data_IF_940543695484
#
_entry.id   IF_940543695484
#
_cell.length_a   1.000
_cell.length_b   1.000
_cell.length_c   1.000
_cell.angle_alpha   90.00
_cell.angle_beta   90.00
_cell.angle_gamma   90.00
#
_symmetry.space_group_name_H-M   'P 1'
#
loop_
_entity.id
_entity.type
_entity.pdbx_description
1 polymer ?
#
# COMPACT_ATOMS: atom_id res chain seq x y z
N UNK A 1 1.99 27.06 16.28
CA UNK A 1 1.25 26.11 17.06
C UNK A 1 1.72 26.37 18.84
N UNK A 2 1.38 26.54 19.92
CA UNK A 2 1.60 26.15 21.26
C UNK A 2 1.79 24.65 21.38
N UNK A 3 2.48 24.02 22.05
CA UNK A 3 2.69 22.63 22.07
C UNK A 3 1.89 22.04 23.14
N UNK A 4 1.04 22.79 24.32
CA UNK A 4 -0.46 22.20 24.48
C UNK A 4 -1.44 21.88 23.59
N UNK A 5 -1.46 23.03 22.99
CA UNK A 5 -2.16 23.42 21.86
C UNK A 5 -2.23 21.52 20.81
N UNK A 6 -1.00 21.53 20.47
CA UNK A 6 -0.57 20.29 19.73
C UNK A 6 -1.29 19.10 20.50
N UNK A 7 -0.60 19.07 21.37
CA UNK A 7 -1.03 17.66 22.51
C UNK A 7 -2.00 17.39 22.89
N UNK A 8 -2.98 18.65 22.86
CA UNK A 8 -4.46 18.53 22.64
C UNK A 8 -5.27 17.71 21.80
N UNK A 9 -4.81 18.04 20.59
CA UNK A 9 -5.12 17.57 19.18
C UNK A 9 -4.70 16.34 18.97
N UNK A 10 -3.66 16.18 19.06
CA UNK A 10 -3.20 14.91 19.27
C UNK A 10 -3.91 13.93 19.97
N UNK A 11 -4.38 14.13 21.34
CA UNK A 11 -5.27 13.44 22.01
C UNK A 11 -6.63 13.07 21.40
N UNK A 12 -7.03 14.00 20.86
CA UNK A 12 -8.56 13.94 20.34
C UNK A 12 -8.61 13.48 18.71
N UNK A 13 -7.38 12.91 18.01
CA UNK A 13 -7.46 11.97 17.24
C UNK A 13 -7.08 10.41 17.87
N UNK A 14 -8.53 9.54 17.05
CA UNK A 14 -8.24 8.22 17.43
C UNK A 14 -6.90 7.48 16.88
N UNK A 15 -6.82 6.10 16.94
CA UNK A 15 -6.17 5.54 16.26
C UNK A 15 -6.55 4.63 15.28
N UNK A 16 -5.59 4.58 14.37
CA UNK A 16 -6.20 3.89 13.42
C UNK A 16 -6.91 2.32 13.28
N UNK A 17 -7.74 1.89 12.72
CA UNK A 17 -7.77 0.75 12.54
C UNK A 17 -8.13 0.09 11.14
N UNK A 18 -7.12 -1.32 11.49
CA UNK A 18 -6.70 -1.86 10.05
C UNK A 18 -5.79 -0.61 9.39
N UNK A 19 -6.07 -0.96 8.53
CA UNK A 19 -5.47 0.25 7.13
C UNK A 19 -5.97 1.27 6.94
N UNK A 20 -6.67 1.73 7.48
CA UNK A 20 -7.99 2.33 6.78
C UNK A 20 -7.63 4.23 7.30
N UNK A 21 -7.47 4.69 6.08
CA UNK A 21 -6.77 6.17 6.09
C UNK A 21 -8.28 7.16 5.87
N UNK A 22 -9.29 6.41 5.61
CA UNK A 22 -10.81 7.47 5.32
C UNK A 22 -10.93 8.91 6.06
N UNK A 23 -10.18 8.57 6.98
CA UNK A 23 -10.44 10.00 8.39
C UNK A 23 -9.30 10.88 7.72
N UNK A 24 -8.62 10.76 6.85
CA UNK A 24 -7.65 11.63 6.42
C UNK A 24 -8.35 12.63 5.57
N UNK A 25 -8.44 13.64 5.74
CA UNK A 25 -9.21 14.63 4.76
C UNK A 25 -8.24 15.71 3.81
N UNK A 26 -7.63 15.24 2.93
CA UNK A 26 -6.00 15.20 1.86
C UNK A 26 -7.02 15.81 0.44
N UNK A 27 -5.93 16.40 -0.09
CA UNK A 27 -5.94 16.85 -2.03
C UNK A 27 -4.87 16.24 -2.44
N UNK A 28 -5.05 16.45 -3.83
CA UNK A 28 -4.00 15.93 -4.18
C UNK A 28 -3.88 16.71 -5.92
N UNK A 29 -3.26 16.87 -6.56
CA UNK A 29 -3.04 17.32 -8.40
C UNK A 29 -3.75 16.35 -8.86
N UNK A 30 -3.89 16.02 -10.27
CA UNK A 30 -4.67 14.76 -10.93
C UNK A 30 -3.07 14.26 -11.36
N UNK A 31 -3.60 12.13 -11.02
CA UNK A 31 -2.61 11.03 -10.58
C UNK A 31 -2.82 11.15 -12.42
N UNK A 32 -2.35 9.96 -12.84
CA UNK A 32 -2.06 9.36 -14.00
C UNK A 32 -2.78 8.12 -14.41
N UNK A 33 -3.09 7.32 -12.65
CA UNK A 33 -3.93 6.23 -12.56
C UNK A 33 -4.38 5.93 -11.34
N UNK A 34 -5.87 5.32 -11.33
CA UNK A 34 -6.18 4.76 -9.91
C UNK A 34 -5.53 3.46 -10.08
N UNK A 35 -4.94 2.79 -8.45
CA UNK A 35 -4.63 1.32 -8.80
C UNK A 35 -6.07 0.46 -8.57
N UNK A 36 -7.03 0.57 -8.37
CA UNK A 36 -8.26 -0.29 -8.65
C UNK A 36 -8.67 -0.38 -10.21
N UNK A 37 -8.75 0.96 -10.39
CA UNK A 37 -9.17 1.35 -11.97
C UNK A 37 -8.31 0.55 -12.90
N UNK A 38 -6.77 0.41 -12.50
CA UNK A 38 -6.20 -0.19 -13.06
C UNK A 38 -6.24 -1.93 -12.78
N UNK A 39 -6.29 -2.53 -11.81
CA UNK A 39 -6.66 -4.01 -11.46
C UNK A 39 -7.81 -4.50 -12.48
N UNK A 40 -9.20 -3.41 -12.00
CA UNK A 40 -10.05 -4.05 -12.76
C UNK A 40 -10.26 -4.27 -14.47
N UNK A 41 -8.75 -3.76 -15.09
CA UNK A 41 -8.96 -4.01 -16.25
C UNK A 41 -8.27 -5.40 -16.74
N UNK A 42 -7.85 -6.40 -15.47
CA UNK A 42 -7.32 -7.30 -15.94
C UNK A 42 -8.02 -8.49 -15.09
N UNK A 43 -9.30 -8.36 -14.51
CA UNK A 43 -10.23 -8.75 -13.58
C UNK A 43 -11.24 -9.44 -15.25
N UNK A 44 -11.76 -10.76 -14.40
CA UNK A 44 -12.72 -11.26 -15.47
C UNK A 44 -13.30 -12.03 -14.32
N UNK A 45 -14.65 -12.63 -14.35
CA UNK A 45 -15.96 -13.15 -13.40
C UNK A 45 -15.62 -14.27 -13.32
N UNK A 46 -14.68 -14.80 -14.00
CA UNK A 46 -14.00 -16.22 -13.47
C UNK A 46 -12.85 -16.18 -13.00
N UNK A 47 -12.14 -15.65 -12.68
CA UNK A 47 -10.69 -15.10 -12.30
C UNK A 47 -10.77 -15.47 -10.69
N UNK A 48 -9.95 -16.04 -10.29
CA UNK A 48 -8.99 -16.62 -9.09
C UNK A 48 -8.18 -15.46 -8.86
N UNK A 49 -8.22 -15.08 -7.78
CA UNK A 49 -7.97 -13.46 -7.38
C UNK A 49 -7.04 -13.77 -6.24
N UNK A 50 -5.41 -13.32 -5.59
CA UNK A 50 -4.85 -13.59 -4.45
C UNK A 50 -4.18 -11.89 -4.31
N UNK A 51 -4.66 -11.42 -3.10
CA UNK A 51 -4.32 -9.94 -2.37
C UNK A 51 -3.30 -10.65 -1.22
N UNK A 52 -1.80 -10.34 -1.48
CA UNK A 52 -0.68 -10.41 -0.77
C UNK A 52 -0.56 -9.13 -0.12
N UNK A 53 -0.62 -9.28 1.85
CA UNK A 53 -0.43 -7.83 2.14
C UNK A 53 -1.73 -7.28 2.10
N UNK A 54 -2.88 -8.19 2.36
CA UNK A 54 -4.71 -7.49 2.45
C UNK A 54 -4.70 -6.59 2.88
N UNK A 55 -3.78 -6.42 4.49
CA UNK A 55 -4.53 -5.65 5.56
C UNK A 55 -5.69 -5.85 6.61
N UNK A 56 -6.44 -5.39 6.53
CA UNK A 56 -8.05 -5.45 6.66
C UNK A 56 -9.34 -5.41 5.56
N UNK A 57 -8.44 -5.95 4.38
CA UNK A 57 -8.92 -6.33 3.34
C UNK A 57 -10.01 -5.27 2.61
N UNK A 58 -10.26 -3.96 2.85
CA UNK A 58 -10.67 -2.94 2.51
C UNK A 58 -10.85 -2.65 1.38
N UNK A 59 -9.70 -2.92 0.42
CA UNK A 59 -9.22 -2.34 -1.19
C UNK A 59 -9.43 -3.82 -1.70
N UNK A 60 -9.41 -5.08 -1.38
CA UNK A 60 -9.50 -5.80 -2.07
C UNK A 60 -11.68 -6.70 -2.12
N UNK A 61 -11.98 -6.50 -1.17
CA UNK A 61 -13.44 -6.34 -0.79
C UNK A 61 -14.00 -5.47 -2.33
N UNK A 62 -13.63 -4.14 -2.60
CA UNK A 62 -13.85 -3.12 -3.34
C UNK A 62 -13.88 -4.07 -4.81
N UNK A 63 -13.09 -4.64 -5.18
CA UNK A 63 -12.60 -5.46 -6.32
C UNK A 63 -13.33 -7.07 -6.51
N UNK A 64 -14.26 -7.66 -5.22
CA UNK A 64 -14.71 -8.50 -5.49
C UNK A 64 -16.32 -8.84 -6.42
N UNK A 65 -16.32 -7.61 -6.66
CA UNK A 65 -17.64 -7.94 -7.60
C UNK A 65 -17.08 -8.33 -9.14
N UNK A 66 -15.71 -7.95 -9.21
CA UNK A 66 -15.07 -8.12 -10.47
C UNK A 66 -14.13 -9.18 -10.63
N UNK A 67 -14.24 -10.68 -9.77
CA UNK A 67 -13.99 -11.73 -10.09
C UNK A 67 -14.98 -12.68 -9.40
N UNK A 68 -14.47 -14.16 -9.90
CA UNK A 68 -14.93 -15.35 -8.95
C UNK A 68 -14.56 -15.76 -7.81
N UNK A 69 -13.59 -15.99 -7.83
CA UNK A 69 -13.05 -15.95 -6.36
C UNK A 69 -11.70 -15.79 -5.57
N UNK A 70 -11.32 -15.44 -4.32
CA UNK A 70 -10.72 -14.64 -4.02
C UNK A 70 -10.04 -14.97 -2.44
N UNK A 71 -8.90 -14.88 -2.28
CA UNK A 71 -8.15 -15.02 -1.16
C UNK A 71 -7.43 -13.57 -0.82
N UNK A 72 -7.47 -13.43 0.40
CA UNK A 72 -6.53 -12.12 0.57
C UNK A 72 -5.51 -13.10 1.92
N UNK A 73 -4.37 -12.74 1.87
CA UNK A 73 -2.99 -13.35 3.21
C UNK A 73 -2.69 -12.13 3.66
N UNK A 74 -2.40 -11.73 4.72
CA UNK A 74 -1.37 -10.86 5.81
C UNK A 74 -0.66 -11.70 6.76
N UNK A 75 0.67 -11.06 6.92
CA UNK A 75 1.34 -11.60 8.11
C UNK A 75 0.45 -11.50 9.25
N UNK A 76 0.32 -10.72 9.84
CA UNK A 76 -0.63 -9.85 10.67
C UNK A 76 -1.82 -10.46 11.03
N UNK A 77 -2.26 -11.47 12.59
CA UNK A 77 -3.23 -12.29 12.47
C UNK A 77 -4.24 -11.11 12.75
N UNK A 78 -4.17 -10.15 13.39
CA UNK A 78 -4.87 -8.82 13.88
C UNK A 78 -5.31 -7.94 12.71
N UNK A 79 -4.86 -8.13 11.79
CA UNK A 79 -4.95 -7.34 10.24
C UNK A 79 -5.98 -8.55 9.54
N UNK A 80 -5.70 -9.70 9.45
CA UNK A 80 -6.85 -10.85 9.26
C UNK A 80 -8.15 -11.02 10.16
N UNK A 81 -8.04 -10.36 11.32
CA UNK A 81 -9.24 -10.23 12.26
C UNK A 81 -9.98 -8.85 11.77
N UNK A 82 -9.22 -7.91 11.83
CA UNK A 82 -10.67 -6.98 11.26
C UNK A 82 -10.71 -7.23 9.43
N UNK A 83 -10.18 -7.99 8.48
CA UNK A 83 -10.58 -8.31 7.34
C UNK A 83 -11.70 -9.10 7.31
N UNK A 84 -11.97 -9.72 8.25
CA UNK A 84 -13.32 -11.19 8.69
C UNK A 84 -14.23 -10.53 9.32
N UNK A 85 -14.34 -9.19 10.15
CA UNK A 85 -15.48 -8.52 10.71
C UNK A 85 -15.73 -7.45 9.26
N UNK A 86 -14.29 -6.88 8.52
CA UNK A 86 -15.32 -5.85 7.39
C UNK A 86 -15.53 -6.64 6.59
N UNK A 87 -15.68 -7.98 6.05
CA UNK A 87 -16.32 -8.83 5.06
C UNK A 87 -18.10 -8.88 5.27
N UNK A 88 -18.76 -8.28 4.09
CA UNK A 88 -19.99 -8.56 4.38
C UNK A 88 -20.55 -9.83 4.12
N UNK A 89 -21.28 -10.35 5.25
CA UNK A 89 -22.08 -11.93 4.78
C UNK A 89 -21.52 -11.95 3.32
N UNK A 90 -22.71 -11.40 2.32
CA UNK A 90 -23.06 -11.80 0.83
C UNK A 90 -21.20 -12.04 0.15
N UNK A 91 -20.10 -11.97 0.81
CA UNK A 91 -19.03 -12.20 0.07
C UNK A 91 -18.07 -13.37 1.22
N UNK A 92 -18.87 -14.14 1.77
CA UNK A 92 -18.34 -15.18 2.62
C UNK A 92 -17.93 -16.32 1.72
N UNK A 93 -18.83 -16.76 0.93
CA UNK A 93 -18.22 -17.64 0.00
C UNK A 93 -17.20 -17.28 -1.59
N UNK A 94 -17.53 -15.98 -1.75
CA UNK A 94 -16.39 -15.51 -2.86
C UNK A 94 -14.94 -14.83 -2.34
N UNK A 95 -15.07 -14.63 -0.79
CA UNK A 95 -13.47 -13.84 -0.01
C UNK A 95 -13.29 -14.68 0.67
N UNK A 96 -12.06 -14.90 0.94
CA UNK A 96 -11.54 -15.65 2.39
C UNK A 96 -10.47 -14.76 2.74
N UNK A 97 -9.74 -15.16 3.60
CA UNK A 97 -8.94 -14.10 4.37
C UNK A 97 -7.93 -14.90 5.31
N UNK A 98 -6.75 -15.21 4.88
CA UNK A 98 -5.94 -16.32 5.92
C UNK A 98 -4.57 -15.26 6.21
N UNK A 99 -3.63 -15.66 7.45
CA UNK A 99 -3.03 -15.44 8.28
C UNK A 99 -1.74 -16.28 7.57
N UNK A 100 -0.93 -15.69 6.57
CA UNK A 100 0.39 -16.33 5.37
C UNK A 100 0.95 -14.93 4.98
N UNK A 101 2.89 -15.40 5.46
CA UNK A 101 3.60 -14.81 5.03
C UNK A 101 3.72 -14.39 3.79
N UNK A 102 4.11 -13.74 3.16
CA UNK A 102 4.63 -13.26 1.44
C UNK A 102 5.20 -14.13 1.22
N UNK A 103 6.53 -14.33 1.63
CA UNK A 103 7.57 -15.16 1.25
C UNK A 103 7.29 -16.73 1.24
N UNK A 104 5.77 -17.59 1.86
CA UNK A 104 6.09 -18.86 1.81
C UNK A 104 4.23 -19.09 1.92
N UNK A 105 3.60 -18.60 0.66
CA UNK A 105 2.07 -18.45 -0.23
C UNK A 105 1.77 -20.11 -0.02
N UNK A 106 1.44 -20.94 0.60
CA UNK A 106 0.60 -22.39 1.42
C UNK A 106 -0.62 -22.55 -0.19
N UNK A 107 -0.05 -22.10 -1.37
CA UNK A 107 -1.23 -22.50 -2.32
C UNK A 107 0.13 -23.40 -2.97
N UNK A 108 -0.83 -24.34 -4.23
CA UNK A 108 -0.17 -24.97 -5.20
C UNK A 108 0.44 -23.92 -6.33
N UNK A 109 1.04 -24.37 -6.92
CA UNK A 109 2.00 -23.47 -8.28
C UNK A 109 0.81 -23.50 -8.96
N UNK A 110 0.65 -22.22 -9.79
CA UNK A 110 -0.11 -22.05 -10.63
C UNK A 110 -1.70 -21.77 -10.68
N UNK A 111 -2.39 -21.37 -9.27
CA UNK A 111 -3.43 -21.61 -8.65
C UNK A 111 -4.18 -20.27 -9.47
N UNK A 112 -3.69 -19.10 -9.18
CA UNK A 112 -3.78 -17.53 -9.24
C UNK A 112 -4.28 -17.36 -10.98
N UNK A 113 -5.34 -16.78 -11.50
CA UNK A 113 -5.15 -15.99 -12.79
C UNK A 113 -4.52 -14.40 -12.51
N UNK A 114 -5.01 -13.51 -10.89
CA UNK A 114 -4.29 -12.75 -11.19
C UNK A 114 -3.74 -12.89 -9.21
N UNK A 115 -2.73 -12.03 -9.31
CA UNK A 115 -1.92 -11.52 -7.88
C UNK A 115 -2.13 -10.41 -7.81
N UNK A 116 -2.11 -9.67 -6.49
CA UNK A 116 -2.34 -8.23 -5.87
C UNK A 116 -1.72 -8.63 -4.78
N UNK A 117 -0.99 -7.10 -5.24
CA UNK A 117 -0.45 -6.85 -3.97
C UNK A 117 0.07 -4.89 -3.73
N UNK A 118 -0.29 -4.24 -2.68
CA UNK A 118 -0.36 -2.79 -2.31
C UNK A 118 0.50 -2.71 -1.19
N UNK A 119 1.08 -1.55 -1.57
CA UNK A 119 2.10 -1.76 0.12
C UNK A 119 2.78 -2.25 0.80
N UNK A 120 2.62 -3.41 0.00
CA UNK A 120 2.99 -4.78 1.07
C UNK A 120 4.66 -4.87 0.61
N UNK A 121 5.20 -6.14 1.20
CA UNK A 121 6.54 -6.82 0.56
C UNK A 121 6.27 -7.86 -0.78
N UNK A 122 7.33 -7.73 -1.27
CA UNK A 122 6.92 -8.67 -2.44
C UNK A 122 7.83 -9.50 -2.76
N UNK A 123 7.74 -10.89 -3.00
CA UNK A 123 8.65 -12.02 -2.82
C UNK A 123 8.01 -12.82 -4.05
N UNK A 124 9.17 -11.76 -5.45
CA UNK A 124 8.94 -12.18 -6.93
C UNK A 124 8.58 -13.94 -7.21
N UNK A 125 9.74 -14.63 -6.33
CA UNK A 125 10.03 -16.53 -6.81
C UNK A 125 8.22 -16.66 -6.08
N UNK A 126 7.96 -16.39 -4.82
CA UNK A 126 6.96 -17.11 -4.48
C UNK A 126 5.50 -16.81 -5.12
N UNK A 127 5.68 -15.47 -5.97
CA UNK A 127 4.25 -14.85 -6.61
C UNK A 127 4.18 -15.22 -8.16
N UNK A 128 5.41 -15.45 -8.57
CA UNK A 128 5.62 -16.17 -10.06
C UNK A 128 5.34 -17.45 -9.82
N UNK A 129 5.39 -18.27 -8.85
CA UNK A 129 4.93 -19.73 -8.47
C UNK A 129 3.54 -20.21 -8.47
N UNK A 130 2.94 -19.27 -7.42
CA UNK A 130 1.47 -19.15 -7.63
C UNK A 130 0.63 -18.63 -8.50
N UNK A 131 0.97 -17.98 -9.72
CA UNK A 131 0.68 -17.43 -10.53
C UNK A 131 0.56 -18.74 -11.57
N UNK A 132 -0.60 -18.35 -12.31
CA UNK A 132 -1.12 -19.60 -13.58
C UNK A 132 0.14 -19.06 -14.84
N UNK A 133 0.05 -19.79 -15.70
CA UNK A 133 1.04 -19.18 -17.33
C UNK A 133 -0.16 -18.52 -17.90
N UNK A 134 0.41 -17.28 -17.63
CA UNK A 134 -0.46 -16.30 -19.12
C UNK A 134 -1.14 -15.03 -17.31
N UNK A 135 -0.77 -15.64 -16.04
CA UNK A 135 -1.44 -14.87 -15.36
C UNK A 135 -1.16 -13.56 -14.82
N UNK A 136 -0.97 -12.80 -14.85
CA UNK A 136 -1.22 -11.35 -13.98
C UNK A 136 -0.23 -10.97 -12.38
N UNK A 137 0.84 -10.07 -12.13
CA UNK A 137 0.90 -9.65 -10.91
C UNK A 137 0.61 -8.26 -11.14
N UNK A 138 0.20 -7.60 -10.26
CA UNK A 138 -0.08 -6.27 -10.14
C UNK A 138 -0.11 -5.30 -8.70
N UNK A 139 1.19 -4.70 -8.84
CA UNK A 139 1.37 -3.85 -7.45
C UNK A 139 1.62 -2.72 -7.68
N UNK A 140 1.10 -1.87 -6.58
CA UNK A 140 1.57 -0.53 -6.51
C UNK A 140 2.43 -0.11 -4.93
N UNK A 141 3.37 0.36 -5.08
CA UNK A 141 4.24 0.51 -4.17
C UNK A 141 4.08 2.54 -3.67
N UNK A 142 4.67 2.58 -2.07
CA UNK A 142 4.97 4.16 -1.74
C UNK A 142 6.47 4.18 -2.50
N UNK A 143 6.23 5.24 -3.57
CA UNK A 143 8.12 5.70 -3.57
C UNK A 143 8.99 6.32 -2.97
N UNK A 144 9.83 5.82 -3.12
CA UNK A 144 11.15 6.52 -1.97
C UNK A 144 10.80 8.00 -1.44
N UNK A 145 10.67 8.99 -2.27
CA UNK A 145 10.29 10.09 -1.96
C UNK A 145 8.70 10.54 -1.32
N UNK A 146 7.88 9.55 -1.14
CA UNK A 146 6.81 9.93 -0.92
C UNK A 146 6.59 10.77 0.59
N UNK A 147 6.03 11.91 0.58
CA UNK A 147 5.76 12.70 1.56
C UNK A 147 7.50 12.82 1.91
N UNK A 148 8.20 13.24 1.36
CA UNK A 148 9.75 13.34 1.62
C UNK A 148 9.79 14.44 2.20
N UNK A 149 9.41 16.14 2.14
CA UNK A 149 9.66 17.16 3.03
C UNK A 149 9.47 17.19 4.47
N UNK A 150 8.30 16.00 4.92
CA UNK A 150 7.78 15.68 6.04
C UNK A 150 8.89 14.17 6.92
N UNK A 151 8.66 13.26 6.00
CA UNK A 151 9.20 12.18 6.74
C UNK A 151 11.07 12.76 6.83
N UNK A 152 11.48 13.02 5.66
CA UNK A 152 12.95 13.12 6.21
C UNK A 152 13.35 14.34 7.50
N UNK A 153 12.27 15.26 8.34
CA UNK A 153 12.22 15.75 9.09
C UNK A 153 12.47 14.96 10.39
N UNK A 154 12.22 13.53 10.21
CA UNK A 154 11.90 12.35 11.19
C UNK A 154 13.33 11.36 10.77
N UNK A 155 14.03 11.62 10.03
CA UNK A 155 15.27 11.18 9.43
C UNK A 155 14.66 9.44 8.82
N UNK A 156 13.68 9.90 8.08
CA UNK A 156 12.97 8.58 7.34
C UNK A 156 13.21 9.41 5.81
N UNK A 157 13.42 8.06 5.21
CA UNK A 157 13.94 8.21 3.38
C UNK A 157 15.11 8.40 3.19
N UNK A 158 15.82 8.54 1.72
CA UNK A 158 17.03 8.42 1.20
C UNK A 158 18.09 9.30 1.54
N UNK A 159 19.08 8.71 2.62
CA UNK A 159 19.69 9.51 3.22
C UNK A 159 19.72 9.82 4.62
N UNK A 160 18.62 9.34 5.14
CA UNK A 160 18.20 9.42 6.36
C UNK A 160 18.79 8.21 7.05
N UNK A 161 18.55 8.05 8.37
CA UNK A 161 18.39 7.24 9.53
C UNK A 161 17.91 5.88 9.39
N UNK A 162 16.89 6.15 8.67
CA UNK A 162 16.28 4.46 8.40
C UNK A 162 16.62 4.10 6.97
N UNK A 163 17.49 3.52 6.04
CA UNK A 163 17.64 3.11 4.61
C UNK A 163 16.45 2.43 4.65
N UNK A 164 16.35 2.78 3.08
CA UNK A 164 15.43 2.13 2.44
C UNK A 164 15.68 0.28 1.91
N UNK A 165 14.74 -0.41 2.28
CA UNK A 165 15.62 -2.19 1.66
C UNK A 165 14.87 -1.30 -0.05
N UNK A 166 16.09 -1.23 -0.88
CA UNK A 166 16.34 -1.16 -2.61
C UNK A 166 15.81 -2.55 -2.97
N UNK A 167 16.14 -3.77 -2.15
CA UNK A 167 15.37 -4.99 -2.94
C UNK A 167 13.79 -4.95 -3.11
N UNK A 168 13.12 -4.15 -2.53
CA UNK A 168 12.03 -3.59 -2.74
C UNK A 168 11.52 -2.45 -3.73
N UNK A 169 12.62 -2.03 -4.37
CA UNK A 169 12.67 -0.74 -5.74
C UNK A 169 11.81 -1.74 -6.98
N UNK A 170 10.94 -0.36 -7.31
CA UNK A 170 10.55 -0.79 -8.55
C UNK A 170 11.31 -2.25 -9.85
N UNK A 171 12.93 -1.48 -9.30
CA UNK A 171 14.31 -1.67 -10.74
C UNK A 171 13.95 -3.36 -9.99
N UNK A 172 14.72 -3.19 -8.80
CA UNK A 172 14.82 -5.23 -8.51
C UNK A 172 13.28 -6.05 -8.68
N UNK A 173 12.20 -5.30 -8.19
CA UNK A 173 11.20 -6.16 -8.22
C UNK A 173 10.90 -6.60 -9.69
N UNK A 174 10.85 -5.56 -10.50
CA UNK A 174 10.96 -6.22 -12.15
C UNK A 174 12.10 -7.10 -12.28
N UNK A 175 13.54 -6.46 -12.36
CA UNK A 175 14.15 -7.76 -12.65
C UNK A 175 13.98 -9.29 -11.51
N UNK A 176 14.03 -8.99 -10.51
CA UNK A 176 13.32 -10.18 -9.42
C UNK A 176 12.81 -11.38 -10.54
N UNK A 177 11.29 -10.34 -11.32
CA UNK A 177 10.36 -11.14 -11.94
C UNK A 177 11.01 -11.80 -13.39
N UNK A 178 11.34 -11.39 -13.98
CA UNK A 178 12.39 -11.21 -15.19
C UNK A 178 12.73 -12.58 -14.63
N UNK A 179 14.12 -12.83 -14.11
CA UNK A 179 14.36 -14.26 -13.29
C UNK A 179 13.31 -15.59 -13.09
N UNK A 180 12.27 -14.74 -12.76
CA UNK A 180 11.09 -15.50 -12.87
C UNK A 180 10.08 -16.21 -13.90
N UNK A 181 10.86 -15.73 -14.69
CA UNK A 181 10.40 -16.10 -16.45
C UNK A 181 8.82 -14.81 -16.54
N UNK A 182 8.62 -14.22 -15.90
CA UNK A 182 7.79 -13.19 -16.31
C UNK A 182 8.57 -12.05 -17.14
N UNK A 183 7.27 -11.37 -17.94
CA UNK A 183 7.34 -10.68 -18.97
C UNK A 183 6.90 -9.35 -17.77
N UNK A 184 7.82 -8.05 -18.09
CA UNK A 184 7.06 -6.78 -17.74
C UNK A 184 6.44 -6.19 -18.55
N UNK A 185 4.61 -5.76 -17.95
CA UNK A 185 4.19 -4.96 -19.25
C UNK A 185 3.78 -3.94 -19.01
N UNK A 186 3.90 -3.42 -17.58
CA UNK A 186 3.94 -2.16 -17.40
C UNK A 186 4.72 -1.60 -16.14
N UNK A 187 5.35 -0.24 -16.27
CA UNK A 187 6.25 -0.12 -14.80
C UNK A 187 6.00 1.63 -15.15
N UNK A 188 5.72 2.23 -14.39
CA UNK A 188 5.70 3.73 -14.27
C UNK A 188 5.84 4.20 -12.60
N UNK A 189 5.50 5.46 -12.78
CA UNK A 189 5.96 6.25 -11.24
C UNK A 189 5.01 7.39 -11.26
N UNK A 190 4.64 8.07 -10.15
CA UNK A 190 4.72 9.44 -10.31
C UNK A 190 4.71 9.94 -9.58
N UNK A 191 5.07 11.22 -9.20
CA UNK A 191 5.00 11.96 -7.71
C UNK A 191 4.23 13.30 -7.87
N UNK A 192 3.23 13.87 -7.28
CA UNK A 192 2.37 14.81 -7.45
C UNK A 192 2.32 15.42 -5.67
N UNK A 193 1.74 16.90 -6.24
CA UNK A 193 1.77 17.28 -4.70
C UNK A 193 0.33 17.00 -4.56
N UNK A 194 0.57 16.85 -2.63
CA UNK A 194 -0.66 16.68 -1.70
C UNK A 194 -0.54 17.01 -1.13
N UNK A 195 -1.56 17.11 -0.14
CA UNK A 195 -1.96 18.25 1.19
C UNK A 195 -3.38 17.46 1.97
N UNK A 196 -2.45 17.49 3.42
CA UNK A 196 -3.22 17.35 4.44
C UNK A 196 -4.35 18.88 4.83
N UNK A 197 -5.93 18.85 4.36
CA UNK A 197 -6.17 19.70 4.41
C UNK A 197 -6.47 20.30 5.95
N UNK A 198 -6.05 19.45 7.04
CA UNK A 198 -6.25 19.55 8.77
C UNK A 198 -4.75 19.07 9.04
N UNK A 199 -4.64 20.01 10.17
CA UNK A 199 -3.87 19.73 11.25
C UNK A 199 -4.09 18.00 11.99
N UNK A 200 -5.14 18.08 12.43
CA UNK A 200 -5.76 16.53 12.89
C UNK A 200 -5.45 15.43 11.56
N UNK A 201 -5.88 15.89 10.46
CA UNK A 201 -5.35 14.90 8.98
C UNK A 201 -3.92 14.36 9.42
N UNK A 202 -3.22 15.82 8.91
CA UNK A 202 -1.67 15.33 9.65
C UNK A 202 -1.35 14.40 10.55
N UNK A 203 -1.78 14.80 11.83
CA UNK A 203 -1.36 14.13 13.22
C UNK A 203 -2.13 12.87 13.01
N UNK A 204 -3.10 12.46 12.26
CA UNK A 204 -3.75 10.90 12.33
C UNK A 204 -2.95 10.10 11.50
N UNK A 205 -2.65 10.44 10.16
CA UNK A 205 -0.97 9.90 9.37
C UNK A 205 0.12 9.63 10.16
N UNK A 206 0.57 10.72 10.87
CA UNK A 206 2.11 10.32 11.32
C UNK A 206 1.66 9.51 12.74
N UNK A 207 0.37 9.47 13.00
CA UNK A 207 0.56 8.40 14.11
C UNK A 207 -0.06 7.04 14.01
N UNK A 208 -0.22 7.14 12.02
CA UNK A 208 -0.60 5.83 11.92
C UNK A 208 0.12 5.41 10.48
N UNK A 209 1.17 5.63 10.46
CA UNK A 209 2.08 5.33 9.13
C UNK A 209 3.36 4.29 9.92
N UNK A 210 4.02 3.30 9.68
CA UNK A 210 5.31 2.92 10.38
C UNK A 210 6.45 3.73 10.93
N UNK A 211 6.35 4.69 9.48
CA UNK A 211 7.63 5.75 10.13
C UNK A 211 6.86 7.55 9.79
N UNK A 212 7.07 7.93 11.06
CA UNK A 212 8.18 7.76 12.15
C UNK A 212 7.83 7.06 13.14
N UNK A 213 8.72 5.38 13.40
CA UNK A 213 8.85 4.73 14.44
C UNK A 213 8.58 5.97 15.39
N UNK A 214 7.68 4.92 16.09
CA UNK A 214 7.18 5.41 17.90
C UNK A 214 6.91 7.23 17.88
N UNK A 215 6.18 7.29 16.68
CA UNK A 215 5.85 8.66 16.58
C UNK A 215 5.02 9.43 18.27
N UNK A 216 4.98 10.26 18.80
CA UNK A 216 4.92 10.81 20.13
C UNK A 216 5.16 12.79 19.99
N UNK A 217 3.51 13.10 19.97
CA UNK A 217 3.34 14.08 20.16
C UNK A 217 4.24 15.12 20.98
N UNK A 218 4.31 14.76 22.05
CA UNK A 218 5.16 15.11 23.28
C UNK A 218 7.23 15.63 23.00
N UNK A 219 6.95 14.54 22.45
CA UNK A 219 8.49 14.48 21.59
C UNK A 219 8.72 15.24 20.69
N UNK A 220 7.61 15.06 19.42
CA UNK A 220 7.96 15.67 18.24
C UNK A 220 7.30 17.04 17.57
N UNK A 221 6.77 17.76 18.76
CA UNK A 221 6.02 18.55 18.31
C UNK A 221 6.67 20.01 17.76
N UNK A 222 7.84 20.00 18.13
CA UNK A 222 9.00 20.89 17.59
C UNK A 222 8.81 20.99 16.11
N UNK A 223 8.85 19.88 15.46
CA UNK A 223 8.85 19.10 13.84
C UNK A 223 7.28 19.41 13.71
N UNK A 224 6.61 19.17 14.46
CA UNK A 224 5.23 19.24 13.81
C UNK A 224 4.86 20.43 13.67
N UNK A 225 5.20 21.43 14.48
CA UNK A 225 5.15 23.00 14.56
C UNK A 225 6.11 23.25 13.40
N UNK A 226 7.03 23.21 12.84
CA UNK A 226 8.10 23.25 11.92
C UNK A 226 7.70 23.00 10.71
N UNK A 227 6.76 21.41 10.47
CA UNK A 227 5.71 20.99 9.03
C UNK A 227 4.71 22.59 8.82
N UNK A 228 3.94 22.72 9.99
CA UNK A 228 2.59 23.51 10.33
C UNK A 228 3.57 24.86 9.88
N UNK A 229 4.50 25.52 10.14
CA UNK A 229 5.12 26.53 9.79
C UNK A 229 5.61 27.04 8.19
N UNK A 230 6.02 25.90 8.15
CA UNK A 230 7.15 25.81 6.81
C UNK A 230 6.52 25.67 5.41
N UNK A 231 5.41 24.43 5.65
CA UNK A 231 4.61 23.70 4.79
C UNK A 231 3.32 24.13 4.05
N UNK A 232 2.47 25.22 5.08
CA UNK A 232 1.05 25.52 5.38
C UNK A 232 0.74 26.31 4.35
N UNK A 233 -0.08 26.04 3.29
CA UNK A 233 -0.40 26.97 2.43
C UNK A 233 -2.18 27.23 2.79
N UNK A 234 -2.97 28.16 1.41
CA UNK A 234 -4.10 28.24 1.46
C UNK A 234 -5.08 26.76 1.26
N UNK A 235 -4.06 26.08 0.29
CA UNK A 235 -4.48 24.47 0.44
C UNK A 235 -4.68 23.55 1.84
N UNK A 236 -3.55 23.83 2.33
CA UNK A 236 -3.69 22.77 3.60
C UNK A 236 -1.82 22.87 3.60
N UNK A 237 -1.41 21.73 4.50
CA UNK A 237 -0.42 21.19 4.88
C UNK A 237 0.65 20.35 3.62
N UNK A 238 0.93 21.34 3.01
CA UNK A 238 1.32 21.13 1.55
C UNK A 238 2.82 19.80 1.66
N UNK A 239 2.84 18.97 1.06
CA UNK A 239 3.74 17.65 1.02
C UNK A 239 3.88 16.62 -0.31
N UNK A 240 3.77 15.44 -0.71
CA UNK A 240 4.35 15.02 -2.24
C UNK A 240 3.41 13.21 -2.17
N UNK A 241 2.58 12.61 -2.57
CA UNK A 241 2.49 11.68 -2.96
C UNK A 241 3.27 11.14 -4.37
N UNK A 242 3.94 9.89 -3.91
CA UNK A 242 5.12 9.44 -4.81
C UNK A 242 4.71 7.87 -5.00
N UNK A 243 3.94 7.06 -5.78
CA UNK A 243 3.60 5.83 -6.30
C UNK A 243 4.48 5.21 -7.31
N UNK A 244 4.58 4.35 -6.80
CA UNK A 244 5.21 3.29 -8.25
C UNK A 244 4.43 1.80 -8.56
N UNK A 245 4.12 1.65 -10.12
CA UNK A 245 3.30 0.62 -10.52
C UNK A 245 3.88 -0.40 -11.30
N UNK A 246 3.84 -1.40 -10.97
CA UNK A 246 4.50 -2.74 -11.68
C UNK A 246 3.39 -3.56 -11.93
N UNK A 247 3.33 -4.11 -13.28
CA UNK A 247 2.40 -4.85 -13.64
C UNK A 247 3.33 -6.08 -13.85
N UNK A 248 3.63 -7.17 -14.23
CA UNK A 248 4.79 -8.51 -15.11
C UNK A 248 3.09 -9.13 -15.48
N UNK A 249 3.22 -9.92 -16.37
CA UNK A 249 2.39 -11.56 -16.91
C UNK A 249 3.23 -12.79 -16.81
N UNK A 250 3.10 -14.02 -15.95
CA UNK A 250 4.22 -14.95 -16.27
C UNK A 250 3.79 -15.32 -17.69
N UNK A 251 4.57 -16.09 -18.11
CA UNK A 251 5.25 -15.82 -19.76
C UNK A 251 4.33 -17.80 -19.72
N UNK A 252 4.04 -18.09 -21.09
CA UNK A 252 3.61 -19.53 -20.81
C UNK A 252 4.38 -20.55 -21.16
N UNK A 253 4.84 -21.69 -20.56
CA UNK A 253 5.52 -22.76 -21.10
C UNK A 253 5.73 -22.89 -22.38
N UNK A 254 7.12 -22.57 -23.30
CA UNK A 254 7.49 -22.30 -24.84
C UNK A 254 7.57 -21.14 -25.36
N UNK A 255 7.29 -19.96 -24.52
CA UNK A 255 7.48 -18.78 -25.38
C UNK A 255 8.80 -17.88 -25.40
N UNK A 256 9.56 -18.51 -25.95
CA UNK A 256 11.06 -18.31 -26.00
C UNK A 256 10.88 -17.05 -27.55
#
# INVERSE_FOLDING_TARGET
MEQDELIRIAASVSERRGWDFSRVEDDRDPIPWDYLEVVKRYLQPESRVLDVGTGGGERFMELAPFFGTGVGVDIDPEMIGVARENRPPALAEHVQFAVMPAERLEFPGGEFDIVLNRHSVVHAAEVARVLRPGGFFITQQVGPLNTHNICSLFGCGPGGEYEEDLSQSLLALAEGFRQQGCRVVTRGEYNVRYWFLSVESLIFWLKAIPMPQDFDMAQHWQLVNHILSTYVTERGVQTNEQRDLLIVQKQADGSW
#
